data_IF_214775634137
#
_entry.id   IF_214775634137
#
_cell.length_a   1.000
_cell.length_b   1.000
_cell.length_c   1.000
_cell.angle_alpha   90.00
_cell.angle_beta   90.00
_cell.angle_gamma   90.00
#
_symmetry.space_group_name_H-M   'P 1'
#
loop_
_entity.id
_entity.type
_entity.pdbx_description
1 polymer ?
#
# COMPACT_ATOMS: atom_id res chain seq x y z
N UNK A 1 -27.14 24.03 6.52
CA UNK A 1 -25.96 23.72 6.86
C UNK A 1 -25.25 21.92 5.68
N UNK A 2 -24.67 22.34 5.44
CA UNK A 2 -24.27 21.19 4.46
C UNK A 2 -22.44 20.69 5.12
N UNK A 3 -22.36 19.74 6.04
CA UNK A 3 -20.87 19.69 6.34
C UNK A 3 -20.91 18.15 7.04
N UNK A 4 -20.14 17.33 5.55
CA UNK A 4 -19.02 16.49 5.73
C UNK A 4 -19.23 15.25 6.20
N UNK A 5 -20.23 14.45 5.40
CA UNK A 5 -20.41 12.54 5.46
C UNK A 5 -19.62 11.84 4.61
N UNK A 6 -18.32 11.93 3.72
CA UNK A 6 -17.97 11.66 1.87
C UNK A 6 -16.75 11.43 1.94
N UNK A 7 -15.99 11.09 3.55
CA UNK A 7 -14.60 10.58 3.34
C UNK A 7 -14.34 9.44 4.83
N UNK A 8 -15.47 8.97 5.10
CA UNK A 8 -15.08 7.33 6.36
C UNK A 8 -15.51 6.21 5.63
N UNK A 9 -16.55 6.11 5.09
CA UNK A 9 -16.78 4.99 3.80
C UNK A 9 -15.78 4.19 3.27
N UNK A 10 -14.55 5.06 2.46
CA UNK A 10 -13.36 4.29 1.55
C UNK A 10 -12.57 3.01 2.88
N UNK A 11 -12.59 3.65 4.23
CA UNK A 11 -11.22 2.91 4.52
C UNK A 11 -12.33 1.72 5.70
N UNK A 12 -13.01 1.72 5.71
CA UNK A 12 -13.90 0.59 6.68
C UNK A 12 -14.31 -1.29 5.57
N UNK A 13 -13.68 -0.43 4.58
CA UNK A 13 -13.65 -2.08 3.82
C UNK A 13 -12.41 -2.92 3.40
N UNK A 14 -11.11 -2.30 3.81
CA UNK A 14 -10.27 -2.61 3.67
C UNK A 14 -9.47 -3.79 4.85
N UNK A 15 -10.21 -3.76 5.78
CA UNK A 15 -9.87 -5.00 6.90
C UNK A 15 -10.58 -5.85 7.11
N UNK A 16 -11.10 -6.84 5.93
CA UNK A 16 -11.68 -7.91 5.88
C UNK A 16 -11.39 -9.51 4.90
N UNK A 17 -10.65 -10.15 6.18
CA UNK A 17 -10.01 -11.40 6.17
C UNK A 17 -8.96 -11.67 5.19
N UNK A 18 -7.88 -12.65 5.55
CA UNK A 18 -7.88 -14.20 5.80
C UNK A 18 -6.68 -14.57 6.29
N UNK A 19 -6.57 -15.32 7.14
CA UNK A 19 -5.67 -16.49 7.41
C UNK A 19 -5.73 -17.39 6.28
N UNK A 20 -4.81 -17.40 5.40
CA UNK A 20 -4.35 -18.46 4.64
C UNK A 20 -3.07 -19.05 4.47
N UNK A 21 -2.97 -20.28 4.75
CA UNK A 21 -1.61 -20.93 4.95
C UNK A 21 -0.61 -20.76 3.82
N UNK A 22 0.55 -20.65 5.24
CA UNK A 22 1.86 -20.33 4.23
C UNK A 22 2.17 -21.25 3.21
N UNK A 23 1.35 -20.71 2.22
CA UNK A 23 2.19 -21.54 0.15
C UNK A 23 3.76 -20.41 0.23
N UNK A 24 4.68 -21.15 -0.43
CA UNK A 24 5.91 -20.82 -0.76
C UNK A 24 5.89 -19.46 -1.47
N UNK A 25 5.80 -18.42 -1.50
CA UNK A 25 5.53 -17.49 -2.17
C UNK A 25 6.83 -16.96 -3.22
N UNK A 26 5.94 -17.01 -4.44
CA UNK A 26 7.18 -16.91 -5.61
C UNK A 26 7.77 -15.44 -5.41
N UNK A 27 9.09 -15.23 -6.30
CA UNK A 27 9.54 -13.78 -6.06
C UNK A 27 9.02 -12.44 -6.64
N UNK A 28 8.13 -13.05 -7.61
CA UNK A 28 7.33 -12.14 -8.25
C UNK A 28 5.82 -11.88 -7.10
N UNK A 29 5.30 -12.85 -6.74
CA UNK A 29 4.14 -12.63 -5.81
C UNK A 29 4.52 -12.06 -4.07
N UNK A 30 6.14 -12.27 -3.95
CA UNK A 30 6.67 -11.15 -2.71
C UNK A 30 6.71 -10.05 -3.51
N UNK A 31 7.11 -9.71 -4.46
CA UNK A 31 7.79 -8.17 -4.82
C UNK A 31 5.69 -7.61 -4.89
N UNK A 32 4.81 -8.47 -5.44
CA UNK A 32 3.68 -7.72 -5.57
C UNK A 32 2.98 -7.54 -3.92
N UNK A 33 3.18 -8.40 -2.98
CA UNK A 33 2.87 -8.07 -2.03
C UNK A 33 3.28 -6.90 -1.17
N UNK A 34 4.62 -6.84 -1.84
CA UNK A 34 5.39 -5.57 -0.29
C UNK A 34 5.15 -4.45 -1.68
N UNK A 35 4.55 -3.90 -2.90
CA UNK A 35 3.91 -2.84 -3.62
C UNK A 35 2.71 -2.49 -2.73
N UNK A 36 2.12 -3.43 -2.64
CA UNK A 36 0.48 -3.22 -1.70
C UNK A 36 0.66 -3.09 -0.70
N UNK A 37 1.65 -3.42 -0.05
CA UNK A 37 2.27 -2.67 1.70
C UNK A 37 2.78 -1.49 2.17
N UNK A 38 3.21 -1.47 0.79
CA UNK A 38 3.87 0.36 0.55
C UNK A 38 2.74 1.30 0.37
N UNK A 39 2.15 1.06 -0.84
CA UNK A 39 0.56 2.00 -1.03
C UNK A 39 0.17 2.22 -0.02
N UNK A 40 -0.31 1.06 0.71
CA UNK A 40 -1.48 1.30 1.67
C UNK A 40 -0.84 2.17 3.20
N UNK A 41 1.00 2.00 3.70
CA UNK A 41 1.17 2.63 4.22
C UNK A 41 1.13 4.24 3.66
N UNK A 42 1.51 4.79 2.63
CA UNK A 42 1.42 5.96 1.45
C UNK A 42 -0.04 6.47 2.26
N UNK A 43 -0.94 5.71 1.93
CA UNK A 43 -2.15 6.30 2.06
C UNK A 43 -2.34 6.80 3.34
N UNK A 44 -2.16 5.72 4.03
CA UNK A 44 -2.04 6.32 5.80
C UNK A 44 -1.49 7.74 6.04
N UNK A 45 -0.02 7.43 5.61
CA UNK A 45 0.88 8.92 5.96
C UNK A 45 0.66 9.89 5.75
N UNK A 46 -0.74 9.74 4.09
CA UNK A 46 -1.13 11.07 3.59
C UNK A 46 -1.76 11.60 4.34
N UNK A 47 -3.09 10.47 4.85
CA UNK A 47 -3.84 11.17 5.80
C UNK A 47 -3.92 11.94 6.88
N UNK A 48 -2.72 11.14 7.45
CA UNK A 48 -2.03 12.23 8.67
C UNK A 48 -1.16 13.07 8.47
N UNK A 49 -0.97 13.66 7.25
CA UNK A 49 -0.18 14.63 6.75
C UNK A 49 1.24 14.49 6.86
N UNK A 50 1.44 13.65 6.90
CA UNK A 50 3.14 12.69 7.67
C UNK A 50 4.23 12.90 6.06
N UNK A 51 4.20 14.11 5.19
CA UNK A 51 4.96 14.08 4.02
C UNK A 51 6.18 13.54 4.18
N UNK A 52 7.39 13.62 5.24
CA UNK A 52 8.18 12.55 4.90
C UNK A 52 8.28 11.37 5.21
N UNK A 53 7.54 10.44 6.05
CA UNK A 53 7.73 9.22 5.87
C UNK A 53 7.00 8.80 4.09
N UNK A 54 5.76 9.54 3.54
CA UNK A 54 5.48 9.68 2.19
C UNK A 54 6.52 9.45 1.22
N UNK A 55 7.36 10.27 1.38
CA UNK A 55 8.49 10.66 0.51
C UNK A 55 9.14 9.47 0.69
N UNK A 56 10.04 9.20 1.93
CA UNK A 56 10.81 7.02 1.69
C UNK A 56 10.21 6.49 1.49
N UNK A 57 8.48 6.39 1.71
CA UNK A 57 8.13 5.22 1.23
C UNK A 57 7.69 5.02 -0.12
N UNK A 58 7.49 6.21 -1.01
CA UNK A 58 7.28 6.50 -2.39
C UNK A 58 9.08 6.05 -2.75
N UNK A 59 9.84 6.48 -2.44
CA UNK A 59 11.47 6.25 -2.74
C UNK A 59 11.67 4.60 -3.06
N UNK A 60 10.93 4.26 -2.03
CA UNK A 60 11.08 2.60 -1.69
C UNK A 60 10.40 1.65 -2.93
N UNK A 61 8.82 2.58 -2.96
CA UNK A 61 7.55 1.90 -4.11
C UNK A 61 8.34 1.87 -5.56
N UNK A 62 8.68 3.57 -6.04
CA UNK A 62 9.54 3.55 -7.26
C UNK A 62 11.09 2.43 -7.57
N UNK A 63 11.70 1.78 -6.48
CA UNK A 63 12.68 1.07 -6.72
C UNK A 63 12.25 0.16 -7.18
N UNK A 64 11.32 -0.69 -6.04
CA UNK A 64 10.74 -2.05 -6.61
C UNK A 64 10.10 -2.12 -8.15
N UNK A 65 9.44 -1.22 -8.23
CA UNK A 65 8.74 -1.08 -9.42
C UNK A 65 9.89 -0.69 -11.01
N UNK A 66 10.61 -0.09 -10.73
CA UNK A 66 11.89 -0.45 -11.49
C UNK A 66 12.60 -1.57 -11.83
N UNK A 67 12.66 -2.35 -10.21
CA UNK A 67 12.80 -3.66 -10.52
C UNK A 67 12.30 -4.69 -11.08
N UNK A 68 10.99 -4.52 -10.92
CA UNK A 68 9.55 -5.28 -12.03
C UNK A 68 9.77 -5.23 -13.24
N UNK A 69 10.19 -3.55 -13.70
CA UNK A 69 9.87 -3.59 -14.73
C UNK A 69 11.26 -3.80 -15.64
N UNK A 70 12.37 -3.93 -14.89
CA UNK A 70 13.62 -4.68 -15.50
C UNK A 70 14.00 -5.73 -15.44
N UNK A 71 12.97 -6.83 -14.71
CA UNK A 71 12.32 -8.34 -15.22
C UNK A 71 11.82 -8.93 -16.18
N UNK A 72 10.86 -7.94 -16.61
CA UNK A 72 10.32 -8.04 -18.38
C UNK A 72 10.99 -7.97 -19.12
#
# INVERSE_FOLDING_TARGET
MQRQKKKVQDNKMFNRSRNAGAQTKTIMEKNVNEILKLQYRIKRYQAMRNGAMCQLLNGKLQKLLAQQASAL
#
